data_IF_718919931518
#
_entry.id   IF_718919931518
#
_cell.length_a   1.000
_cell.length_b   1.000
_cell.length_c   1.000
_cell.angle_alpha   90.00
_cell.angle_beta   90.00
_cell.angle_gamma   90.00
#
_symmetry.space_group_name_H-M   'P 1'
#
loop_
_entity.id
_entity.type
_entity.pdbx_description
1 polymer ?
#
# COMPACT_ATOMS: atom_id res chain seq x y z
N UNK A 1 -2.66 19.15 5.54
CA UNK A 1 -1.48 18.58 6.41
C UNK A 1 -2.20 17.12 6.87
N UNK A 2 -1.67 16.48 6.62
CA UNK A 2 -1.89 14.60 7.36
C UNK A 2 -1.52 14.54 8.92
N UNK A 3 -2.76 14.63 9.65
CA UNK A 3 -2.60 14.27 11.16
C UNK A 3 -2.44 12.78 11.31
N UNK A 4 -3.26 11.81 10.70
CA UNK A 4 -3.62 10.20 10.94
C UNK A 4 -1.96 9.44 9.98
N UNK A 5 -1.86 8.49 11.43
CA UNK A 5 -1.45 7.19 10.43
C UNK A 5 -1.29 7.27 9.37
N UNK A 6 -0.70 6.66 7.92
CA UNK A 6 -0.57 6.15 7.06
C UNK A 6 -0.36 4.72 6.44
N UNK A 7 -0.68 3.81 5.86
CA UNK A 7 -1.04 2.61 5.35
C UNK A 7 -0.98 2.37 4.21
N UNK A 8 0.42 2.34 3.42
CA UNK A 8 0.82 2.39 2.00
C UNK A 8 1.19 1.00 1.34
N UNK A 9 0.30 0.39 0.99
CA UNK A 9 0.46 -0.92 -0.21
C UNK A 9 0.41 -0.78 -1.75
N UNK A 10 1.38 -1.08 -2.32
CA UNK A 10 1.84 -1.23 -3.42
C UNK A 10 2.41 -2.09 -4.37
N UNK A 11 1.26 -2.83 -5.18
CA UNK A 11 2.08 -3.89 -6.01
C UNK A 11 3.00 -3.16 -7.12
N UNK A 12 3.95 -3.81 -7.24
CA UNK A 12 5.32 -4.07 -7.66
C UNK A 12 5.17 -3.45 -9.59
N UNK A 13 4.27 -4.55 -10.27
CA UNK A 13 3.49 -5.09 -11.10
C UNK A 13 2.40 -3.94 -11.98
N UNK A 14 1.92 -2.90 -10.48
CA UNK A 14 0.67 -1.99 -11.47
C UNK A 14 1.89 -1.58 -12.22
N UNK A 15 0.82 -1.08 -13.51
CA UNK A 15 1.29 -0.13 -14.84
C UNK A 15 1.07 1.23 -14.46
N UNK A 16 0.32 1.51 -13.81
CA UNK A 16 -0.29 2.63 -13.42
C UNK A 16 0.65 3.41 -12.51
N UNK A 17 1.32 2.93 -11.36
CA UNK A 17 2.07 3.08 -10.83
C UNK A 17 3.72 3.50 -10.73
N UNK A 18 4.29 3.32 -11.51
CA UNK A 18 5.53 3.22 -11.75
C UNK A 18 6.50 3.47 -10.51
N UNK A 19 7.97 2.88 -10.56
CA UNK A 19 8.70 3.35 -9.12
C UNK A 19 9.23 4.07 -8.97
N UNK A 20 8.91 5.73 -10.00
CA UNK A 20 9.45 6.58 -10.40
C UNK A 20 8.25 7.12 -9.59
N UNK A 21 6.65 6.93 -9.84
CA UNK A 21 6.23 7.80 -9.02
C UNK A 21 5.53 7.36 -7.24
N UNK A 22 6.15 5.80 -7.58
CA UNK A 22 6.09 5.68 -5.89
C UNK A 22 7.28 6.18 -5.30
N UNK A 23 8.40 6.39 -6.04
CA UNK A 23 9.61 6.98 -4.99
C UNK A 23 9.18 8.49 -4.37
N UNK A 24 8.27 9.08 -5.45
CA UNK A 24 8.23 10.66 -5.17
C UNK A 24 7.57 10.87 -4.16
N UNK A 25 6.31 9.68 -3.80
CA UNK A 25 4.68 9.82 -2.85
C UNK A 25 5.98 9.48 -1.47
N UNK A 26 7.06 8.21 -1.45
CA UNK A 26 7.34 7.95 -0.09
C UNK A 26 8.64 9.46 0.44
N UNK A 27 9.17 10.08 -0.40
CA UNK A 27 9.68 11.32 -0.26
C UNK A 27 9.29 12.40 -0.43
N UNK A 28 8.17 12.83 -0.69
CA UNK A 28 6.86 13.57 -0.04
C UNK A 28 6.63 13.54 1.35
N UNK A 29 6.30 12.31 1.93
CA UNK A 29 5.68 11.88 3.51
C UNK A 29 6.98 12.14 4.03
N UNK A 30 8.05 11.68 3.80
CA UNK A 30 9.56 11.37 4.50
C UNK A 30 9.88 12.74 4.61
N UNK A 31 9.72 14.09 3.68
CA UNK A 31 9.70 15.47 3.89
C UNK A 31 8.96 16.03 4.68
N UNK A 32 7.80 15.89 4.47
CA UNK A 32 6.18 16.29 5.40
C UNK A 32 6.46 15.56 6.75
N UNK A 33 7.12 14.81 6.86
CA UNK A 33 7.63 14.04 8.44
C UNK A 33 5.72 13.62 8.74
N UNK A 34 5.24 12.85 7.96
CA UNK A 34 3.93 12.00 8.17
C UNK A 34 4.61 10.70 9.12
N UNK A 35 3.64 10.22 9.71
CA UNK A 35 3.78 8.75 10.22
C UNK A 35 3.08 8.08 9.26
N UNK A 36 3.67 7.30 8.73
CA UNK A 36 3.43 6.20 7.43
C UNK A 36 4.29 4.62 7.81
N UNK A 37 3.47 3.50 7.11
CA UNK A 37 4.24 2.59 6.92
C UNK A 37 4.11 2.17 5.51
N UNK A 38 4.52 1.56 4.53
CA UNK A 38 5.03 1.38 3.72
C UNK A 38 5.27 -0.06 3.28
N UNK A 39 4.52 -0.84 1.96
CA UNK A 39 4.93 -1.96 1.90
C UNK A 39 4.83 -2.46 0.17
N UNK A 40 5.72 -2.55 -0.33
CA UNK A 40 5.64 -3.48 -1.89
C UNK A 40 5.83 -4.75 -2.32
N UNK A 41 5.13 -5.37 -2.92
CA UNK A 41 4.31 -6.46 -2.84
C UNK A 41 4.42 -7.37 -4.35
N UNK A 42 4.82 -8.12 -4.73
CA UNK A 42 4.80 -8.86 -6.19
C UNK A 42 3.60 -8.85 -6.31
N UNK A 43 3.14 -7.93 -6.99
CA UNK A 43 1.55 -7.81 -7.47
C UNK A 43 1.13 -6.69 -8.45
N UNK A 44 -0.12 -7.14 -9.16
CA UNK A 44 0.03 -6.32 -10.48
C UNK A 44 -1.54 -4.93 -9.89
N UNK A 45 -1.85 -4.27 -10.51
CA UNK A 45 -3.33 -3.48 -9.97
C UNK A 45 -4.28 -3.99 -9.86
N UNK A 46 -5.22 -3.86 -8.52
CA UNK A 46 -6.44 -4.31 -8.12
C UNK A 46 -5.84 -6.00 -7.67
N UNK A 47 -4.99 -5.88 -7.15
CA UNK A 47 -4.74 -7.13 -7.33
C UNK A 47 -5.67 -7.83 -5.27
N UNK A 48 -6.00 -7.74 -4.75
CA UNK A 48 -6.72 -7.57 -3.57
C UNK A 48 -8.57 -7.68 -4.09
N UNK A 49 -8.68 -7.20 -5.39
CA UNK A 49 -9.98 -7.55 -5.93
C UNK A 49 -10.43 -9.04 -6.16
N UNK A 50 -11.54 -9.74 -5.79
CA UNK A 50 -11.91 -11.30 -5.66
C UNK A 50 -12.43 -11.17 -7.35
N UNK A 51 -11.70 -11.16 -7.98
CA UNK A 51 -12.31 -11.55 -9.19
C UNK A 51 -10.91 -11.12 -10.67
N UNK A 52 -11.15 -11.99 -11.34
CA UNK A 52 -10.11 -12.20 -12.39
C UNK A 52 -8.33 -12.56 -12.21
N UNK A 53 -7.69 -12.65 -13.53
CA UNK A 53 -6.61 -13.42 -13.41
C UNK A 53 -5.17 -12.33 -12.10
N UNK A 54 -5.84 -11.49 -11.45
CA UNK A 54 -4.62 -10.38 -11.31
C UNK A 54 -5.14 -10.69 -9.51
N UNK A 55 -6.22 -11.19 -9.12
CA UNK A 55 -6.87 -11.40 -7.75
C UNK A 55 -5.55 -12.68 -6.82
N UNK A 56 -4.89 -11.83 -6.16
CA UNK A 56 -3.77 -13.29 -5.13
C UNK A 56 -4.92 -12.43 -3.65
N UNK A 57 -5.64 -14.13 -3.20
CA UNK A 57 -6.14 -14.00 -2.32
C UNK A 57 -5.03 -13.90 -0.96
N UNK A 58 -3.55 -14.55 -0.87
CA UNK A 58 -2.95 -14.28 0.22
C UNK A 58 -2.60 -13.72 0.36
N UNK A 59 -2.53 -12.27 -0.41
CA UNK A 59 -2.25 -11.18 -0.42
C UNK A 59 -3.44 -10.18 -0.09
N UNK A 60 -4.53 -10.42 -0.45
CA UNK A 60 -5.73 -9.96 0.57
C UNK A 60 -5.72 -9.78 1.29
N UNK A 61 -5.80 -10.91 1.98
CA UNK A 61 -5.62 -11.48 2.98
C UNK A 61 -4.53 -10.70 4.25
N UNK A 62 -3.70 -10.50 4.02
CA UNK A 62 -2.64 -10.28 4.22
C UNK A 62 -2.75 -8.33 4.31
N UNK A 63 -3.35 -8.22 3.48
CA UNK A 63 -3.50 -6.19 3.38
C UNK A 63 -5.14 -6.18 4.33
N UNK A 64 -5.76 -6.86 4.68
CA UNK A 64 -6.76 -6.99 5.32
C UNK A 64 -6.10 -7.00 7.20
N UNK A 65 -5.25 -8.24 7.39
CA UNK A 65 -4.75 -7.99 8.89
C UNK A 65 -4.19 -6.70 8.77
N UNK A 66 -2.87 -6.13 7.86
CA UNK A 66 -2.76 -4.64 8.40
C UNK A 66 -3.30 -3.54 8.44
N UNK A 67 -4.50 -3.50 7.45
CA UNK A 67 -5.23 -2.82 7.75
C UNK A 67 -6.19 -2.90 8.78
N UNK A 68 -6.68 -3.98 9.40
CA UNK A 68 -7.20 -4.16 11.03
C UNK A 68 -5.68 -3.53 11.94
N UNK A 69 -4.73 -4.28 12.02
CA UNK A 69 -3.66 -3.71 12.67
C UNK A 69 -3.16 -2.39 13.08
N UNK A 70 -3.36 -1.42 11.65
CA UNK A 70 -3.55 -0.22 11.60
C UNK A 70 -4.37 0.49 12.48
N UNK A 71 -5.70 0.31 12.55
CA UNK A 71 -6.97 0.66 12.87
C UNK A 71 -7.14 0.27 14.66
N UNK A 72 -6.17 -0.82 15.06
CA UNK A 72 -6.37 -1.38 16.42
C UNK A 72 -4.96 -1.12 17.41
N UNK A 73 -4.18 -0.27 16.54
CA UNK A 73 -3.13 0.54 17.62
C UNK A 73 -3.90 1.80 18.48
N UNK A 74 -4.05 1.89 19.47
CA UNK A 74 -4.54 2.28 20.67
C UNK A 74 -3.40 4.09 19.94
#
# INVERSE_FOLDING_TARGET
>A
EIQAELLMIWGKQDPHIPAEGRAKIYQVLTQAGCNFSWHEVNAQHAFMRDEGERYNPALALWVYQQARELFQRL
#
